data_IF_163828446760
#
_entry.id   IF_163828446760
#
_cell.length_a   1.000
_cell.length_b   1.000
_cell.length_c   1.000
_cell.angle_alpha   90.00
_cell.angle_beta   90.00
_cell.angle_gamma   90.00
#
_symmetry.space_group_name_H-M   'P 1'
#
loop_
_entity.id
_entity.type
_entity.pdbx_description
1 polymer ?
#
# COMPACT_ATOMS: atom_id res chain seq x y z
N UNK A 1 -2.02 -13.91 10.59
CA UNK A 1 -0.68 -13.95 9.98
C UNK A 1 0.00 -13.74 8.64
N UNK A 2 0.08 -12.56 8.18
CA UNK A 2 0.19 -11.95 6.66
C UNK A 2 1.82 -11.96 7.05
N UNK A 3 2.59 -12.99 6.06
CA UNK A 3 3.60 -13.49 6.30
C UNK A 3 4.54 -12.54 6.01
N UNK A 4 4.33 -11.31 5.57
CA UNK A 4 5.17 -10.28 4.27
C UNK A 4 5.73 -9.25 5.68
N UNK A 5 5.38 -8.66 6.83
CA UNK A 5 5.35 -7.74 7.56
C UNK A 5 6.08 -8.12 8.61
N UNK A 6 6.99 -7.88 8.98
CA UNK A 6 8.16 -8.10 9.89
C UNK A 6 7.57 -7.17 11.17
N UNK A 7 6.51 -8.03 11.57
CA UNK A 7 5.96 -6.71 13.06
C UNK A 7 7.32 -6.31 13.86
N UNK A 8 8.18 -6.75 14.32
CA UNK A 8 9.41 -6.53 15.20
C UNK A 8 10.17 -4.95 14.76
N UNK A 9 9.67 -3.91 13.70
CA UNK A 9 10.72 -3.04 14.11
C UNK A 9 9.63 -1.80 13.58
N UNK A 10 8.37 -1.78 13.60
CA UNK A 10 7.80 -0.84 12.94
C UNK A 10 7.07 -0.15 14.14
N UNK A 11 6.95 1.51 14.17
CA UNK A 11 5.94 2.22 14.96
C UNK A 11 4.33 1.55 14.51
N UNK A 12 3.75 1.35 16.10
CA UNK A 12 2.41 1.23 16.25
C UNK A 12 1.26 2.30 15.01
N UNK A 13 1.97 3.56 14.80
CA UNK A 13 1.44 4.34 13.84
C UNK A 13 1.35 3.64 12.11
N UNK A 14 2.58 3.23 11.98
CA UNK A 14 2.28 2.15 10.47
C UNK A 14 1.45 1.16 10.10
N UNK A 15 0.76 0.51 11.60
CA UNK A 15 -0.11 -0.51 11.60
C UNK A 15 -0.67 -0.52 10.37
N UNK A 16 -1.98 0.25 10.21
CA UNK A 16 -3.18 0.79 9.29
C UNK A 16 -2.58 1.37 7.43
N UNK A 17 -1.24 1.95 7.62
CA UNK A 17 -0.45 1.16 5.96
C UNK A 17 -0.27 0.43 5.78
N UNK A 18 0.78 -0.45 6.64
CA UNK A 18 1.08 -1.88 6.32
C UNK A 18 -0.01 -3.00 6.20
N UNK A 19 -1.02 -2.66 7.17
CA UNK A 19 -2.13 -3.57 6.79
C UNK A 19 -2.32 -3.83 5.51
N UNK A 20 -3.19 -2.26 5.33
CA UNK A 20 -3.61 -2.52 4.17
C UNK A 20 -2.97 -2.63 2.47
N UNK A 21 -1.33 -1.76 2.19
CA UNK A 21 -0.51 -2.68 1.43
C UNK A 21 -0.39 -3.89 1.72
N UNK A 22 0.05 -4.66 2.54
CA UNK A 22 -0.21 -5.82 2.79
C UNK A 22 -1.48 -6.65 1.84
N UNK A 23 -2.81 -6.67 2.13
CA UNK A 23 -3.76 -6.82 1.21
C UNK A 23 -3.75 -6.15 -0.11
N UNK A 24 -3.66 -5.06 -0.29
CA UNK A 24 -3.32 -4.53 -1.71
C UNK A 24 -2.43 -5.05 -2.76
N UNK A 25 -0.97 -5.37 -1.76
CA UNK A 25 0.34 -5.91 -3.28
C UNK A 25 0.19 -7.37 -2.86
N UNK A 26 -0.61 -8.12 -1.77
CA UNK A 26 -0.65 -9.56 -1.66
C UNK A 26 -1.69 -10.37 -2.25
N UNK A 27 -2.41 -9.52 -2.37
CA UNK A 27 -3.84 -10.24 -2.81
C UNK A 27 -4.40 -10.72 -4.53
N UNK A 28 -3.54 -9.85 -4.98
CA UNK A 28 -4.37 -9.60 -6.49
C UNK A 28 -2.95 -10.68 -7.42
N UNK A 29 -4.32 -11.45 -8.48
CA UNK A 29 -3.30 -11.37 -9.69
C UNK A 29 -2.25 -10.52 -9.92
N UNK A 30 -2.83 -9.00 -10.35
CA UNK A 30 -2.25 -7.71 -10.94
C UNK A 30 -1.55 -6.96 -9.70
N UNK A 31 -1.00 -7.60 -9.74
CA UNK A 31 -0.37 -5.96 -8.65
C UNK A 31 -0.09 -4.77 -8.39
N UNK A 32 -0.45 -4.75 -9.68
CA UNK A 32 -0.60 -3.08 -9.81
C UNK A 32 -2.19 -2.47 -9.79
N UNK A 33 -2.82 -3.02 -9.45
CA UNK A 33 -4.35 -3.21 -9.53
C UNK A 33 -5.06 -1.91 -8.70
N UNK A 34 -4.83 -2.16 -7.21
CA UNK A 34 -5.01 -1.03 -6.39
C UNK A 34 -3.48 0.13 -6.19
N UNK A 35 -2.64 0.14 -7.15
CA UNK A 35 -1.47 0.90 -7.04
C UNK A 35 -1.91 1.97 -8.23
N UNK A 36 -2.94 1.46 -9.31
CA UNK A 36 -3.43 2.75 -10.16
C UNK A 36 -3.96 3.82 -9.47
N UNK A 37 -5.20 3.54 -8.40
CA UNK A 37 -6.24 4.44 -7.66
C UNK A 37 -5.17 4.79 -7.03
N UNK A 38 -4.25 4.74 -6.19
CA UNK A 38 -3.40 4.87 -4.88
C UNK A 38 -2.54 6.01 -5.42
N UNK A 39 -1.22 5.19 -6.23
CA UNK A 39 -0.20 6.02 -6.69
C UNK A 39 -0.16 6.53 -7.90
N UNK A 40 -0.92 6.44 -8.93
CA UNK A 40 -1.17 6.62 -10.32
C UNK A 40 -2.26 7.79 -10.17
N UNK A 41 -2.94 7.77 -9.00
CA UNK A 41 -3.67 9.07 -8.50
C UNK A 41 -4.72 8.78 -9.85
N UNK A 42 -5.55 7.57 -10.62
CA UNK A 42 -6.42 8.00 -11.65
C UNK A 42 -7.48 7.32 -10.81
N UNK A 43 -8.55 8.48 -11.22
CA UNK A 43 -10.05 8.17 -10.62
C UNK A 43 -10.69 7.48 -11.04
N UNK A 44 -10.23 6.82 -11.97
CA UNK A 44 -11.82 5.65 -12.57
C UNK A 44 -10.93 4.39 -12.32
N UNK A 45 -10.04 4.57 -11.42
CA UNK A 45 -9.26 3.08 -11.08
C UNK A 45 -10.00 3.19 -9.45
N UNK A 46 -9.65 1.69 -9.40
CA UNK A 46 -9.89 1.25 -7.72
C UNK A 46 -8.52 2.29 -6.66
N UNK A 47 -9.19 2.41 -5.59
CA UNK A 47 -8.18 3.55 -4.51
C UNK A 47 -8.68 1.64 -3.50
N UNK A 48 -7.78 1.27 -2.94
CA UNK A 48 -7.94 0.23 -1.60
C UNK A 48 -9.17 -0.08 -1.37
N UNK A 49 -9.79 -1.07 -1.26
CA UNK A 49 -10.97 -1.16 -0.82
C UNK A 49 -11.85 -2.29 -1.15
N UNK A 50 -11.53 -3.38 -0.80
CA UNK A 50 -12.02 -4.47 -0.46
C UNK A 50 -12.74 -3.89 1.09
N UNK A 51 -14.64 -5.03 1.25
CA UNK A 51 -14.75 -4.55 2.50
C UNK A 51 -14.02 -4.21 3.44
N UNK A 52 -13.67 -3.42 4.51
CA UNK A 52 -12.44 -3.84 5.92
C UNK A 52 -11.22 -3.33 5.48
N UNK A 53 -10.83 -2.41 4.46
CA UNK A 53 -9.90 -1.57 4.78
C UNK A 53 -9.76 -0.45 3.32
N UNK A 54 -9.19 0.83 3.97
CA UNK A 54 -8.87 1.77 2.75
C UNK A 54 -7.25 1.98 2.72
N UNK A 55 -6.90 2.45 1.26
CA UNK A 55 -5.75 3.45 1.34
C UNK A 55 -5.95 4.17 0.24
N UNK A 56 -6.38 5.31 0.72
CA UNK A 56 -6.84 6.78 -0.89
C UNK A 56 -6.09 8.03 -0.67
N UNK A 57 -5.32 8.17 -1.63
CA UNK A 57 -4.73 9.47 -1.58
C UNK A 57 -5.45 10.72 -1.64
N UNK A 58 -5.32 11.90 -0.64
CA UNK A 58 -6.27 12.87 -0.49
C UNK A 58 -4.68 14.37 -0.78
N UNK A 59 -5.20 14.89 -1.81
CA UNK A 59 -4.45 15.90 -2.53
C UNK A 59 -4.87 17.60 -1.37
N UNK A 60 -3.67 17.77 -0.84
CA UNK A 60 -3.54 19.26 -0.14
C UNK A 60 -3.61 20.06 -0.51
N UNK A 61 -4.26 21.32 -0.23
CA UNK A 61 -4.28 22.83 -0.73
C UNK A 61 -2.80 23.32 -1.30
N UNK A 62 -1.53 22.73 -0.85
CA UNK A 62 -0.27 23.03 -1.31
C UNK A 62 0.48 22.45 -2.44
N UNK A 63 -0.60 20.96 -2.79
CA UNK A 63 -0.36 20.43 -3.90
C UNK A 63 0.25 18.99 -3.34
N UNK A 64 0.56 18.73 -1.71
CA UNK A 64 1.05 18.19 -1.72
C UNK A 64 0.23 16.72 -1.18
N UNK A 65 0.57 15.33 -1.46
CA UNK A 65 -0.77 14.54 -1.26
C UNK A 65 -0.41 13.68 0.04
N UNK A 66 -1.37 14.07 0.77
CA UNK A 66 -1.83 12.47 2.13
C UNK A 66 -2.42 11.70 2.25
N UNK A 67 -1.17 10.24 2.00
CA UNK A 67 -2.28 8.60 2.65
C UNK A 67 -3.26 8.83 3.64
N UNK A 68 -4.79 8.64 3.57
CA UNK A 68 -5.31 7.80 4.60
C UNK A 68 -5.67 7.09 4.73
N UNK A 69 -5.06 6.18 5.58
CA UNK A 69 -5.43 4.49 5.42
C UNK A 69 -6.15 4.20 6.95
N UNK A 70 -7.09 3.10 6.66
CA UNK A 70 -8.14 3.20 7.09
C UNK A 70 -8.38 1.61 7.47
N UNK A 71 -8.84 1.06 8.55
CA UNK A 71 -9.19 -0.63 8.75
C UNK A 71 -10.09 -1.03 9.62
N UNK A 72 -10.99 -1.39 9.11
CA UNK A 72 -11.97 -1.52 10.11
C UNK A 72 -11.95 -2.40 11.41
N UNK A 73 -12.43 -1.98 12.65
CA UNK A 73 -12.05 -1.82 13.88
C UNK A 73 -12.34 -3.78 13.97
N UNK A 74 -13.09 -4.10 13.69
CA UNK A 74 -13.25 -5.76 13.66
C UNK A 74 -11.94 -6.36 13.32
N UNK A 75 -11.08 -5.87 12.84
CA UNK A 75 -9.70 -6.68 12.57
C UNK A 75 -8.94 -6.16 13.86
N UNK A 76 -9.53 -5.87 14.83
CA UNK A 76 -8.45 -5.43 16.26
C UNK A 76 -7.09 -4.78 15.92
N UNK A 77 -7.11 -4.41 14.93
CA UNK A 77 -5.79 -3.10 15.23
C UNK A 77 -5.94 -1.92 15.72
N UNK A 78 -4.88 -1.15 16.20
CA UNK A 78 -4.71 -0.32 16.85
C UNK A 78 -3.23 0.40 17.20
N UNK A 79 -3.32 1.15 16.22
CA UNK A 79 -4.49 2.54 15.94
C UNK A 79 -5.34 1.79 14.66
N UNK A 80 -6.28 1.76 14.51
CA UNK A 80 -6.74 1.17 13.11
C UNK A 80 -6.78 2.53 11.95
N UNK A 81 -6.55 3.86 11.69
CA UNK A 81 -6.11 4.70 10.86
C UNK A 81 -4.92 5.71 11.28
N UNK A 82 -4.55 5.71 9.61
CA UNK A 82 -3.77 7.21 9.67
C UNK A 82 -3.11 7.46 8.51
N UNK A 83 -2.12 8.98 8.46
CA UNK A 83 -2.17 9.68 7.69
C UNK A 83 -0.98 9.45 7.16
N UNK A 84 -0.40 8.76 6.29
CA UNK A 84 0.85 9.20 5.64
C UNK A 84 1.56 9.86 4.51
N UNK A 85 2.74 10.61 4.56
CA UNK A 85 3.51 11.18 3.19
C UNK A 85 3.64 10.69 2.31
N UNK A 86 3.32 10.66 0.94
CA UNK A 86 3.75 10.23 -0.40
C UNK A 86 5.14 9.17 -0.48
N UNK A 87 6.81 9.43 0.24
CA UNK A 87 7.72 9.01 0.52
C UNK A 87 7.41 7.36 1.55
N UNK A 88 6.56 7.96 2.77
CA UNK A 88 6.56 7.10 3.48
C UNK A 88 5.81 5.75 2.49
N UNK A 89 4.31 6.09 1.78
CA UNK A 89 3.67 5.14 1.28
C UNK A 89 4.72 4.44 0.25
N UNK A 90 5.25 5.39 -0.40
CA UNK A 90 5.97 4.85 -1.89
C UNK A 90 7.32 3.53 -1.01
N UNK A 91 7.69 4.30 -0.37
CA UNK A 91 8.54 3.52 0.12
C UNK A 91 8.33 1.65 0.99
N UNK A 92 6.87 2.15 1.61
CA UNK A 92 6.44 1.02 1.59
C UNK A 92 5.75 -0.12 1.14
N UNK A 93 5.66 0.39 -0.14
CA UNK A 93 5.04 -0.24 -1.79
C UNK A 93 6.55 -0.62 -2.18
N UNK A 94 7.17 -0.47 -2.14
CA UNK A 94 9.01 -0.72 -3.06
C UNK A 94 9.34 -2.17 -1.94
N UNK A 95 9.14 -2.08 -0.83
CA UNK A 95 9.32 -3.09 0.15
C UNK A 95 8.81 -4.43 0.16
N UNK A 96 7.43 -4.29 0.20
CA UNK A 96 6.32 -5.09 -0.44
C UNK A 96 6.23 -5.78 -1.95
N UNK A 97 6.81 -4.52 -2.78
CA UNK A 97 7.14 -5.67 -4.39
C UNK A 97 8.71 -6.31 -4.20
N UNK A 98 9.58 -5.29 -3.31
CA UNK A 98 10.89 -6.08 -3.39
C UNK A 98 10.55 -7.78 -2.54
N UNK A 99 9.62 -7.65 -1.61
CA UNK A 99 9.44 -9.18 -0.63
C UNK A 99 8.57 -10.06 -1.44
N UNK A 100 7.51 -9.57 -2.71
CA UNK A 100 6.66 -10.51 -3.45
C UNK A 100 7.90 -10.67 -5.12
N UNK A 101 8.86 -10.17 -5.22
CA UNK A 101 10.02 -10.30 -6.19
C UNK A 101 11.13 -11.71 -5.49
N UNK A 102 11.61 -11.57 -3.99
CA UNK A 102 12.12 -12.80 -3.38
C UNK A 102 10.93 -14.26 -3.69
N UNK A 103 9.89 -13.76 -3.57
CA UNK A 103 9.20 -15.20 -2.96
C UNK A 103 8.35 -16.09 -4.50
N UNK A 104 8.40 -14.69 -5.48
CA UNK A 104 7.79 -14.76 -7.00
C UNK A 104 8.81 -14.29 -8.08
N UNK A 105 10.09 -15.32 -8.16
CA UNK A 105 10.73 -13.83 -8.94
C UNK A 105 10.40 -14.05 -10.39
N UNK A 106 9.53 -14.78 -10.91
CA UNK A 106 8.77 -15.12 -11.90
C UNK A 106 8.20 -13.55 -12.17
N UNK A 107 7.25 -13.18 -11.36
CA UNK A 107 6.99 -11.37 -11.77
C UNK A 107 8.11 -10.36 -11.65
N UNK A 108 9.00 -10.51 -12.12
CA UNK A 108 10.62 -9.48 -12.07
C UNK A 108 9.87 -8.58 -13.13
N UNK A 109 9.47 -8.86 -14.57
CA UNK A 109 9.07 -8.12 -15.70
C UNK A 109 7.88 -6.74 -15.18
N UNK A 110 6.90 -7.92 -14.44
CA UNK A 110 5.67 -6.56 -13.88
C UNK A 110 6.02 -5.87 -12.52
N UNK A 111 7.08 -5.83 -11.91
CA UNK A 111 7.54 -5.21 -10.68
C UNK A 111 8.12 -4.72 -11.15
N UNK A 112 9.61 -4.84 -12.05
CA UNK A 112 10.30 -3.33 -12.56
C UNK A 112 9.40 -2.51 -13.42
N UNK A 113 8.47 -2.83 -14.12
CA UNK A 113 7.17 -1.84 -14.90
C UNK A 113 6.57 -0.89 -13.82
N UNK A 114 6.27 -1.79 -12.37
CA UNK A 114 6.11 -0.55 -11.63
C UNK A 114 6.94 -0.13 -11.02
N UNK A 115 7.97 -0.05 -10.42
CA UNK A 115 8.96 0.71 -10.29
C UNK A 115 9.00 2.19 -10.77
N UNK A 116 9.32 1.68 -12.41
CA UNK A 116 9.89 2.88 -13.29
C UNK A 116 8.26 3.46 -13.53
N UNK A 117 7.28 2.83 -13.51
CA UNK A 117 5.99 4.10 -13.63
C UNK A 117 5.87 4.97 -12.74
N UNK A 118 5.53 4.47 -11.29
CA UNK A 118 5.68 5.12 -10.07
C UNK A 118 6.98 6.03 -9.44
N UNK A 119 7.87 5.73 -10.03
CA UNK A 119 8.86 6.46 -9.15
C UNK A 119 9.19 5.91 -7.67
N UNK A 120 9.16 4.36 -7.82
CA UNK A 120 9.75 3.79 -6.26
C UNK A 120 10.86 3.45 -6.35
#
# INVERSE_FOLDING_TARGET
MIGYINEEVYSSDLMPLLWCLGFGITGGQDLEYYLRGTIGKDPLEPVGGDPGWSLAPELQEDGTTIYCAWVHEMMGLEPNEGDYEEDIVKFHIRQGLENVLKEQPSRREEIERIFRKYDL
#
